data_IF_464733472834
#
_entry.id   IF_464733472834
#
_cell.length_a   1.000
_cell.length_b   1.000
_cell.length_c   1.000
_cell.angle_alpha   90.00
_cell.angle_beta   90.00
_cell.angle_gamma   90.00
#
_symmetry.space_group_name_H-M   'P 1'
#
loop_
_entity.id
_entity.type
_entity.pdbx_description
1 polymer ?
#
# COMPACT_ATOMS: atom_id res chain seq x y z
N UNK A 1 16.46 -21.39 15.16
CA UNK A 1 15.61 -22.82 15.48
C UNK A 1 14.63 -22.78 15.26
N UNK A 2 13.68 -22.37 14.08
CA UNK A 2 12.02 -22.06 14.09
C UNK A 2 11.18 -23.40 14.22
N UNK A 3 10.60 -23.49 15.00
CA UNK A 3 9.81 -24.69 15.20
C UNK A 3 9.41 -25.36 14.04
N UNK A 4 9.55 -26.60 13.12
CA UNK A 4 8.49 -26.99 11.78
C UNK A 4 7.90 -27.73 12.02
N UNK A 5 7.84 -28.68 13.69
CA UNK A 5 6.45 -29.40 13.76
C UNK A 5 4.61 -29.70 14.05
N UNK A 6 4.42 -27.66 13.78
CA UNK A 6 3.08 -27.24 14.12
C UNK A 6 2.67 -26.46 12.38
N UNK A 7 3.45 -26.77 11.50
CA UNK A 7 3.15 -26.10 10.17
C UNK A 7 2.58 -26.74 8.95
N UNK A 8 1.59 -26.18 8.34
CA UNK A 8 0.79 -27.01 7.69
C UNK A 8 1.30 -27.48 6.47
N UNK A 9 0.80 -28.49 5.44
CA UNK A 9 1.98 -28.84 3.90
C UNK A 9 1.68 -27.11 3.61
N UNK A 10 0.63 -26.39 3.16
CA UNK A 10 0.45 -25.53 2.75
C UNK A 10 1.44 -24.41 3.05
N UNK A 11 1.61 -24.09 4.50
CA UNK A 11 2.91 -23.31 5.09
C UNK A 11 4.32 -23.94 4.73
N UNK A 12 4.69 -25.37 4.66
CA UNK A 12 5.83 -25.55 4.28
C UNK A 12 5.90 -25.35 2.91
N UNK A 13 5.10 -25.43 1.95
CA UNK A 13 5.14 -24.85 0.69
C UNK A 13 5.47 -23.32 0.16
N UNK A 14 4.95 -22.92 0.86
CA UNK A 14 5.18 -21.28 1.02
C UNK A 14 6.66 -20.71 1.86
N UNK A 15 6.77 -21.55 2.66
CA UNK A 15 8.41 -21.38 3.00
C UNK A 15 9.45 -21.92 2.39
N UNK A 16 8.96 -23.28 1.23
CA UNK A 16 9.60 -23.56 0.57
C UNK A 16 10.06 -22.83 -0.72
N UNK A 17 9.14 -22.30 -1.06
CA UNK A 17 9.03 -20.92 -2.23
C UNK A 17 9.96 -19.66 -1.50
N UNK A 18 8.81 -19.27 -0.31
CA UNK A 18 10.43 -17.93 0.09
C UNK A 18 12.10 -18.28 -0.04
N UNK A 19 12.41 -19.47 0.46
CA UNK A 19 13.51 -19.80 0.53
C UNK A 19 14.11 -19.44 -0.80
N UNK A 20 14.03 -20.63 -1.98
CA UNK A 20 14.45 -21.49 -3.39
C UNK A 20 13.58 -20.10 -4.25
N UNK A 21 12.93 -19.23 -4.09
CA UNK A 21 12.59 -18.27 -4.63
C UNK A 21 11.81 -18.78 -5.95
N UNK A 22 12.20 -19.66 -7.01
CA UNK A 22 11.52 -20.70 -8.13
C UNK A 22 11.62 -21.89 -7.91
N UNK A 23 10.54 -22.17 -8.15
CA UNK A 23 10.25 -23.94 -7.84
C UNK A 23 9.72 -24.48 -8.49
N UNK A 24 9.94 -25.70 -9.14
CA UNK A 24 8.76 -26.76 -10.01
C UNK A 24 7.73 -27.44 -9.21
N UNK A 25 6.92 -27.82 -9.73
CA UNK A 25 6.46 -28.87 -8.73
C UNK A 25 7.36 -29.81 -7.82
N UNK A 26 7.95 -30.71 -8.61
CA UNK A 26 8.79 -31.97 -8.45
C UNK A 26 9.71 -31.56 -7.30
N UNK A 27 10.68 -30.16 -7.46
CA UNK A 27 11.58 -29.09 -6.57
C UNK A 27 10.84 -29.22 -5.09
N UNK A 28 9.49 -28.89 -5.26
CA UNK A 28 8.40 -28.64 -4.45
C UNK A 28 8.12 -29.83 -3.58
N UNK A 29 7.52 -30.97 -4.14
CA UNK A 29 7.41 -32.14 -3.15
C UNK A 29 8.39 -32.64 -2.47
N UNK A 30 9.52 -32.68 -3.30
CA UNK A 30 10.88 -33.33 -3.08
C UNK A 30 11.26 -32.33 -1.31
N UNK A 31 10.97 -31.32 -1.54
CA UNK A 31 11.03 -30.39 -0.22
C UNK A 31 10.50 -30.48 1.07
N UNK A 32 8.61 -30.66 0.25
CA UNK A 32 7.94 -30.85 1.63
C UNK A 32 7.75 -31.90 2.24
N UNK A 33 8.31 -33.09 1.16
CA UNK A 33 8.18 -34.48 1.39
C UNK A 33 6.65 -35.07 1.06
N UNK A 34 6.19 -34.65 -0.03
CA UNK A 34 4.94 -34.88 -0.33
C UNK A 34 4.90 -35.53 -1.60
N UNK A 35 3.43 -36.05 -1.92
CA UNK A 35 3.68 -36.90 -4.09
C UNK A 35 3.40 -35.26 -4.37
N UNK A 36 3.71 -35.19 -6.01
CA UNK A 36 3.21 -34.17 -6.74
C UNK A 36 2.05 -33.78 -7.14
N UNK A 37 1.01 -34.77 -6.59
CA UNK A 37 -0.12 -34.06 -7.10
C UNK A 37 -0.91 -33.69 -5.62
N UNK A 38 -0.60 -33.65 -4.71
CA UNK A 38 -1.00 -32.83 -3.41
C UNK A 38 -0.25 -31.65 -3.31
N UNK A 39 1.08 -31.66 -3.97
CA UNK A 39 1.98 -30.24 -3.97
C UNK A 39 1.09 -29.28 -5.14
N UNK A 40 0.60 -30.09 -6.51
CA UNK A 40 -0.66 -29.35 -7.45
C UNK A 40 -2.14 -28.80 -6.75
N UNK A 41 -2.51 -29.51 -5.66
CA UNK A 41 -3.49 -28.98 -4.90
C UNK A 41 -3.24 -28.04 -4.29
N UNK A 42 -2.56 -27.88 -3.45
CA UNK A 42 -1.67 -26.98 -2.75
C UNK A 42 -1.15 -25.57 -3.50
N UNK A 43 -0.70 -25.76 -4.58
CA UNK A 43 -0.65 -24.30 -5.33
C UNK A 43 -1.30 -23.88 -6.19
N UNK A 44 -2.11 -24.62 -6.61
CA UNK A 44 -3.93 -24.41 -7.43
C UNK A 44 -4.76 -23.43 -6.40
N UNK A 45 -4.55 -23.86 -5.30
CA UNK A 45 -5.39 -23.01 -4.07
C UNK A 45 -4.55 -21.71 -3.52
N UNK A 46 -3.08 -21.73 -3.41
CA UNK A 46 -2.42 -20.78 -3.34
C UNK A 46 -2.66 -20.02 -4.69
N UNK A 47 -2.70 -20.13 -5.55
CA UNK A 47 -2.69 -18.99 -6.49
C UNK A 47 -4.10 -18.55 -7.18
N UNK A 48 -5.42 -19.12 -6.38
CA UNK A 48 -6.44 -19.10 -6.52
C UNK A 48 -6.58 -17.46 -5.46
N UNK A 49 -5.84 -17.90 -4.12
CA UNK A 49 -5.71 -17.26 -3.19
C UNK A 49 -4.87 -15.51 -3.50
N UNK A 50 -4.12 -15.48 -4.76
CA UNK A 50 -3.38 -14.60 -4.96
C UNK A 50 -1.89 -14.75 -4.81
N UNK A 51 -1.77 -15.58 -3.85
CA UNK A 51 -0.36 -15.90 -2.78
C UNK A 51 1.25 -16.82 -3.96
N UNK A 52 0.29 -17.19 -4.41
CA UNK A 52 1.68 -17.86 -5.71
C UNK A 52 1.27 -17.61 -7.36
N UNK A 53 2.29 -17.16 -8.01
CA UNK A 53 2.20 -16.95 -9.16
C UNK A 53 3.21 -18.14 -10.28
N UNK A 54 2.71 -17.76 -11.35
CA UNK A 54 4.32 -18.76 -12.20
C UNK A 54 4.11 -18.65 -13.52
N UNK A 55 5.14 -18.83 -14.03
CA UNK A 55 6.50 -18.60 -15.08
C UNK A 55 6.70 -20.21 -16.05
N UNK A 56 6.42 -19.44 -17.14
CA UNK A 56 6.79 -20.92 -17.91
C UNK A 56 8.70 -20.62 -18.70
N UNK A 57 9.27 -21.67 -17.86
CA UNK A 57 10.92 -21.25 -18.63
C UNK A 57 11.15 -22.06 -19.50
N UNK A 58 11.55 -21.26 -20.60
CA UNK A 58 11.85 -22.25 -21.90
C UNK A 58 13.65 -23.10 -21.44
N UNK A 59 13.75 -24.27 -21.38
CA UNK A 59 15.08 -25.32 -21.01
C UNK A 59 15.41 -25.74 -22.48
N UNK A 60 16.48 -25.32 -23.09
CA UNK A 60 16.29 -26.16 -24.50
C UNK A 60 15.71 -27.04 -25.10
N UNK A 61 15.79 -27.90 -26.31
CA UNK A 61 14.42 -28.49 -26.94
C UNK A 61 13.70 -29.12 -26.30
N UNK A 62 12.81 -28.81 -25.74
CA UNK A 62 11.65 -29.98 -24.43
C UNK A 62 10.56 -29.02 -24.51
N UNK A 63 9.61 -29.60 -23.14
CA UNK A 63 8.32 -28.80 -23.23
C UNK A 63 8.76 -27.89 -22.13
N UNK A 64 8.43 -26.99 -21.94
CA UNK A 64 8.71 -25.86 -20.68
C UNK A 64 7.95 -26.18 -19.80
N UNK A 65 9.31 -25.80 -18.79
CA UNK A 65 9.27 -26.11 -17.20
C UNK A 65 8.31 -24.88 -16.61
N UNK A 66 7.39 -25.31 -15.96
CA UNK A 66 6.12 -24.63 -15.28
C UNK A 66 7.19 -24.24 -13.58
N UNK A 67 7.78 -22.56 -13.49
CA UNK A 67 8.27 -22.11 -12.03
C UNK A 67 6.85 -21.88 -11.51
N UNK A 68 6.89 -22.19 -9.90
CA UNK A 68 5.79 -21.14 -9.36
C UNK A 68 6.95 -20.07 -8.22
N UNK A 69 6.38 -19.11 -8.00
CA UNK A 69 7.06 -18.23 -7.32
C UNK A 69 5.96 -17.33 -6.17
N UNK A 70 6.39 -17.06 -5.18
CA UNK A 70 5.25 -16.05 -4.33
C UNK A 70 5.45 -14.70 -5.03
N UNK A 71 3.85 -14.78 -4.84
CA UNK A 71 3.71 -12.63 -4.88
C UNK A 71 3.42 -11.78 -4.46
N UNK A 72 3.58 -10.50 -4.47
CA UNK A 72 3.37 -10.13 -3.40
C UNK A 72 2.81 -9.88 -2.11
N UNK A 73 1.36 -10.27 -2.68
CA UNK A 73 0.62 -10.77 -1.13
C UNK A 73 1.48 -12.12 -0.66
N UNK A 74 1.72 -13.23 -1.26
CA UNK A 74 2.69 -13.76 -1.42
C UNK A 74 3.86 -13.76 -0.01
N UNK A 75 4.91 -12.84 -0.47
CA UNK A 75 5.69 -12.51 0.12
C UNK A 75 5.23 -11.65 1.57
N UNK A 76 4.43 -11.00 1.50
CA UNK A 76 3.11 -10.17 2.64
C UNK A 76 2.88 -11.39 3.54
N UNK A 77 2.49 -12.99 3.38
CA UNK A 77 2.07 -13.25 4.23
C UNK A 77 3.09 -14.24 5.23
N UNK A 78 4.75 -13.85 5.08
CA UNK A 78 5.51 -13.58 6.47
C UNK A 78 5.21 -12.86 7.08
N UNK A 79 6.02 -12.76 8.16
CA UNK A 79 6.32 -11.61 9.45
C UNK A 79 8.10 -10.99 8.69
N UNK A 80 6.91 -10.15 7.85
CA UNK A 80 7.87 -8.86 7.27
C UNK A 80 8.85 -8.21 7.83
N UNK A 81 9.69 -7.63 8.59
CA UNK A 81 9.81 -6.73 9.15
C UNK A 81 10.02 -5.34 8.52
N UNK A 82 9.77 -5.21 7.30
CA UNK A 82 9.32 -4.13 6.22
C UNK A 82 9.09 -2.43 7.23
N UNK A 83 7.98 -3.08 7.90
CA UNK A 83 7.65 -1.81 9.13
C UNK A 83 8.93 -1.71 10.14
N UNK A 84 9.73 -2.52 10.46
CA UNK A 84 10.89 -2.18 11.28
C UNK A 84 11.57 -1.15 10.92
N UNK A 85 11.55 -2.05 9.35
CA UNK A 85 13.06 -1.32 8.37
C UNK A 85 12.86 0.29 7.72
N UNK A 86 11.04 0.34 7.77
CA UNK A 86 10.50 1.57 7.51
C UNK A 86 10.93 2.52 8.77
N UNK A 87 10.69 2.67 9.64
CA UNK A 87 10.72 3.27 11.07
C UNK A 87 11.94 3.44 11.39
N UNK A 88 13.32 3.04 11.01
CA UNK A 88 14.59 3.07 11.42
C UNK A 88 14.89 3.82 10.02
N UNK A 89 14.29 4.04 8.74
CA UNK A 89 14.68 4.55 7.84
C UNK A 89 14.19 6.01 8.06
N UNK A 90 13.23 6.03 8.99
CA UNK A 90 12.71 7.49 8.78
C UNK A 90 13.41 8.12 10.07
N UNK A 91 14.01 7.55 11.67
CA UNK A 91 14.75 7.86 12.16
C UNK A 91 15.78 8.10 11.67
N UNK A 92 16.37 8.00 10.92
CA UNK A 92 17.64 8.25 10.55
C UNK A 92 17.61 9.38 9.32
N UNK A 93 16.45 9.55 9.07
CA UNK A 93 16.01 10.62 7.90
C UNK A 93 16.30 12.10 9.12
N UNK A 94 15.81 12.01 10.05
CA UNK A 94 15.11 12.74 11.14
C UNK A 94 16.35 13.45 11.24
N UNK A 95 17.17 12.29 11.74
CA UNK A 95 18.51 12.51 12.43
C UNK A 95 19.77 13.47 11.61
N UNK A 96 19.77 12.89 10.08
CA UNK A 96 20.39 13.72 9.46
C UNK A 96 20.10 14.82 8.54
N UNK A 97 18.74 14.81 8.21
CA UNK A 97 18.49 16.40 7.24
C UNK A 97 17.47 17.23 8.30
N UNK A 98 17.47 18.37 8.25
CA UNK A 98 16.30 19.64 8.40
C UNK A 98 15.15 19.06 8.55
N UNK A 99 14.11 19.14 9.04
CA UNK A 99 12.55 19.12 9.27
C UNK A 99 12.22 19.81 7.97
N UNK A 100 12.18 20.65 7.41
CA UNK A 100 11.93 21.03 6.19
C UNK A 100 11.75 20.13 4.77
N UNK A 101 13.52 19.56 4.86
CA UNK A 101 13.68 18.55 3.71
C UNK A 101 12.77 17.16 3.86
N UNK A 102 12.40 16.94 5.38
CA UNK A 102 11.57 15.43 5.63
C UNK A 102 10.21 15.70 5.08
N UNK A 103 9.62 17.16 5.40
CA UNK A 103 8.56 17.59 4.87
C UNK A 103 8.35 17.45 3.75
N UNK A 104 9.18 18.39 2.69
CA UNK A 104 9.21 17.78 1.43
C UNK A 104 9.31 16.38 0.99
N UNK A 105 9.72 15.86 1.38
CA UNK A 105 10.01 14.20 1.17
C UNK A 105 8.63 13.62 1.32
N UNK A 106 7.93 13.82 2.08
CA UNK A 106 6.37 13.49 2.33
C UNK A 106 5.79 13.74 1.07
N UNK A 107 5.73 15.58 0.86
CA UNK A 107 4.70 16.10 -0.24
C UNK A 107 5.02 15.63 -1.38
N UNK A 108 6.39 15.06 -1.76
CA UNK A 108 6.69 14.62 -2.87
C UNK A 108 6.19 13.05 -3.12
N UNK A 109 6.47 12.40 -2.23
CA UNK A 109 5.87 10.99 -2.88
C UNK A 109 4.15 11.04 -2.37
N UNK A 110 3.53 11.59 -1.29
CA UNK A 110 2.09 12.20 -2.33
C UNK A 110 1.87 12.73 -3.43
N UNK A 111 2.71 13.11 -4.21
CA UNK A 111 2.96 14.28 -5.45
C UNK A 111 3.15 13.24 -6.20
N UNK A 112 3.98 12.09 -6.21
CA UNK A 112 3.96 11.02 -6.98
C UNK A 112 3.04 10.20 -7.43
N UNK A 113 2.36 9.85 -6.08
CA UNK A 113 1.13 9.05 -5.91
C UNK A 113 0.03 9.60 -6.81
N UNK A 114 -0.26 11.06 -6.76
CA UNK A 114 -1.41 11.08 -7.77
C UNK A 114 -0.47 11.56 -9.41
N UNK A 115 0.09 11.69 -9.57
CA UNK A 115 0.98 11.62 -10.74
C UNK A 115 1.09 10.41 -11.39
N UNK A 116 1.18 9.43 -10.64
CA UNK A 116 0.75 7.71 -10.88
C UNK A 116 -0.71 7.37 -11.02
N UNK A 117 -1.04 7.75 -10.41
CA UNK A 117 -2.72 6.91 -10.18
C UNK A 117 -3.68 8.15 -10.96
N UNK A 118 -3.52 9.43 -11.30
CA UNK A 118 -4.13 10.43 -11.42
C UNK A 118 -3.56 11.61 -13.00
N UNK A 119 -3.96 10.97 -14.30
CA UNK A 119 -3.63 11.67 -14.90
C UNK A 119 -4.01 13.08 -14.95
N UNK A 120 -2.81 14.34 -15.10
CA UNK A 120 -3.88 15.95 -14.94
C UNK A 120 -4.73 16.38 -15.66
N UNK A 121 -4.65 15.87 -16.90
CA UNK A 121 -5.64 15.83 -18.29
C UNK A 121 -7.43 15.29 -17.10
N UNK A 122 -7.38 14.17 -16.89
CA UNK A 122 -8.74 13.95 -16.50
C UNK A 122 -8.77 14.34 -15.05
N UNK A 123 -8.18 15.48 -14.62
CA UNK A 123 -9.00 15.76 -13.33
C UNK A 123 -9.75 17.31 -13.65
N UNK A 124 -9.18 17.72 -15.17
CA UNK A 124 -9.66 19.37 -15.96
C UNK A 124 -11.66 18.25 -16.14
N UNK A 125 -12.02 19.57 -15.30
CA UNK A 125 -14.07 19.12 -15.89
C UNK A 125 -14.49 18.29 -14.77
N UNK A 126 -13.91 18.02 -13.87
CA UNK A 126 -14.44 16.73 -13.01
C UNK A 126 -15.29 17.91 -11.66
N UNK A 127 -16.51 17.75 -11.17
CA UNK A 127 -17.02 18.19 -10.02
C UNK A 127 -16.31 17.83 -9.16
N UNK A 128 -16.70 18.33 -7.48
CA UNK A 128 -15.69 18.12 -6.59
C UNK A 128 -16.04 16.69 -6.12
N UNK A 129 -17.48 16.50 -6.09
CA UNK A 129 -17.99 14.90 -5.86
C UNK A 129 -17.08 14.25 -6.80
N UNK A 130 -16.58 13.61 -7.67
CA UNK A 130 -15.92 13.11 -8.85
C UNK A 130 -14.52 13.32 -8.26
N UNK A 131 -13.95 13.88 -8.13
CA UNK A 131 -12.56 14.56 -7.47
C UNK A 131 -12.62 13.49 -6.28
N UNK A 132 -13.89 13.83 -5.28
CA UNK A 132 -13.91 12.69 -4.29
C UNK A 132 -13.77 11.69 -4.37
N UNK A 133 -14.52 10.80 -5.23
CA UNK A 133 -14.49 9.37 -5.24
C UNK A 133 -13.46 8.90 -6.28
N UNK A 134 -12.62 9.93 -6.81
CA UNK A 134 -10.96 9.54 -7.22
C UNK A 134 -10.35 9.55 -6.15
N UNK A 135 -10.33 10.55 -5.00
CA UNK A 135 -9.18 10.37 -3.52
C UNK A 135 -9.57 9.19 -3.39
N UNK A 136 -11.17 8.52 -2.62
CA UNK A 136 -11.57 7.27 -2.22
C UNK A 136 -11.18 6.35 -2.93
N UNK A 137 -10.82 6.37 -4.45
CA UNK A 137 -10.27 5.58 -5.46
C UNK A 137 -8.73 4.95 -5.13
N UNK A 138 -8.54 6.78 -5.22
CA UNK A 138 -6.79 6.58 -4.46
C UNK A 138 -6.19 5.96 -3.35
N UNK A 139 -6.82 6.36 -2.33
CA UNK A 139 -6.32 6.04 -0.62
C UNK A 139 -6.73 4.71 -1.12
N UNK A 140 -7.77 4.10 -1.39
CA UNK A 140 -8.35 2.56 -1.36
C UNK A 140 -7.56 2.06 -1.79
N UNK A 141 -6.24 2.25 -3.41
CA UNK A 141 -5.37 1.54 -3.53
C UNK A 141 -4.01 1.51 -2.69
N UNK A 142 -3.91 2.58 -1.88
CA UNK A 142 -2.76 2.40 -1.04
C UNK A 142 -3.21 2.18 0.50
N UNK A 143 -4.24 1.16 0.45
CA UNK A 143 -4.85 0.26 1.71
C UNK A 143 -5.53 1.31 2.77
N UNK A 144 -6.15 2.36 2.60
CA UNK A 144 -7.37 3.39 3.04
C UNK A 144 -8.22 3.13 3.18
N UNK A 145 -9.39 2.70 4.49
CA UNK A 145 -10.68 2.78 4.02
C UNK A 145 -11.20 4.20 4.17
N UNK A 146 -11.97 4.84 3.20
CA UNK A 146 -12.67 5.65 4.06
C UNK A 146 -13.96 6.05 3.27
N UNK A 147 -14.72 7.11 3.47
CA UNK A 147 -16.08 7.35 3.21
C UNK A 147 -15.99 8.95 3.36
N UNK A 148 -16.69 9.39 2.45
CA UNK A 148 -17.40 10.78 2.68
C UNK A 148 -18.64 11.39 2.33
N UNK A 149 -18.77 12.32 2.94
CA UNK A 149 -20.14 13.03 2.91
C UNK A 149 -20.16 14.78 2.77
N UNK A 150 -21.63 15.24 2.00
CA UNK A 150 -21.39 16.42 2.69
C UNK A 150 -22.57 16.61 3.17
N UNK A 151 -22.42 17.85 4.49
CA UNK A 151 -23.03 18.53 5.25
C UNK A 151 -22.56 19.73 5.09
N UNK A 152 -24.03 20.76 5.27
CA UNK A 152 -24.37 21.72 4.61
C UNK A 152 -23.24 22.42 3.62
N UNK A 153 -22.74 23.18 3.50
CA UNK A 153 -21.37 23.64 2.42
C UNK A 153 -20.32 22.71 2.61
N UNK A 154 -20.05 22.28 3.50
CA UNK A 154 -18.52 21.46 3.33
C UNK A 154 -18.88 20.18 3.24
N UNK A 155 -17.63 19.51 2.84
CA UNK A 155 -17.57 17.65 2.80
C UNK A 155 -16.46 17.60 3.34
N UNK A 156 -16.64 16.14 4.36
CA UNK A 156 -16.09 15.71 5.48
C UNK A 156 -15.78 14.22 4.67
N UNK A 157 -14.27 13.96 4.78
CA UNK A 157 -13.69 12.78 4.43
C UNK A 157 -13.21 11.96 5.74
N UNK A 158 -13.66 10.95 5.69
CA UNK A 158 -13.15 10.44 7.15
C UNK A 158 -12.75 9.19 6.38
N UNK A 159 -11.45 8.76 7.09
CA UNK A 159 -10.50 7.47 6.88
C UNK A 159 -10.96 6.69 8.18
N UNK A 160 -11.33 5.65 8.00
CA UNK A 160 -12.15 4.54 9.04
C UNK A 160 -10.85 3.66 8.94
N UNK A 161 -10.33 3.32 8.54
CA UNK A 161 -8.20 3.00 8.57
C UNK A 161 -7.10 3.28 7.76
N UNK A 162 -6.29 3.45 8.82
CA UNK A 162 -5.00 3.82 8.00
C UNK A 162 -3.80 3.20 8.08
N UNK A 163 -3.27 2.73 6.85
CA UNK A 163 -2.13 1.94 6.84
C UNK A 163 -0.51 2.11 7.57
N UNK A 164 -1.22 3.65 7.88
CA UNK A 164 0.14 3.89 8.25
C UNK A 164 0.03 4.20 10.11
N UNK A 165 -0.69 4.08 10.07
CA UNK A 165 -1.27 4.17 11.82
C UNK A 165 0.26 3.96 13.09
N UNK A 166 0.75 2.06 12.66
CA UNK A 166 1.90 2.07 13.30
C UNK A 166 3.25 3.03 13.02
N UNK A 167 3.01 3.54 11.98
CA UNK A 167 4.56 4.27 11.72
C UNK A 167 4.00 6.00 12.50
N UNK A 168 3.13 6.48 12.19
CA UNK A 168 2.55 8.25 12.42
C UNK A 168 2.60 7.87 14.09
N UNK A 169 2.06 6.80 14.92
CA UNK A 169 2.33 6.75 16.32
C UNK A 169 3.75 7.65 16.50
N UNK A 170 4.87 7.09 15.92
CA UNK A 170 6.78 7.93 16.24
C UNK A 170 6.92 8.53 15.10
N UNK A 171 5.83 9.04 14.13
CA UNK A 171 6.35 9.89 12.70
C UNK A 171 5.35 10.19 12.08
N UNK A 172 4.75 11.39 12.79
CA UNK A 172 3.60 11.63 12.64
C UNK A 172 3.41 12.76 11.02
N UNK A 173 4.60 13.09 10.64
CA UNK A 173 4.94 13.31 9.44
C UNK A 173 4.49 12.42 8.26
N UNK A 174 4.29 10.90 8.38
CA UNK A 174 3.81 10.51 7.45
C UNK A 174 2.24 10.74 7.13
N UNK A 175 1.45 11.68 7.94
CA UNK A 175 0.21 11.86 7.52
C UNK A 175 0.04 13.43 6.46
N UNK A 176 1.09 13.52 6.18
CA UNK A 176 1.35 14.78 4.97
C UNK A 176 0.88 14.01 4.32
N UNK A 177 1.27 12.64 3.36
CA UNK A 177 0.62 12.01 2.29
C UNK A 177 -0.54 11.93 2.23
N UNK A 178 -1.62 11.56 2.53
CA UNK A 178 -2.84 11.40 2.89
C UNK A 178 -3.56 12.78 2.59
N UNK A 179 -3.09 13.72 3.72
CA UNK A 179 -3.50 15.42 3.63
C UNK A 179 -2.89 15.78 2.23
N UNK A 180 -1.81 16.04 1.86
CA UNK A 180 -1.27 16.46 0.38
C UNK A 180 -2.12 15.93 -1.24
N UNK A 181 -2.50 13.99 -0.61
CA UNK A 181 -2.90 13.44 -2.11
C UNK A 181 -4.42 14.53 -2.21
N UNK A 182 -4.95 14.13 -1.08
CA UNK A 182 -6.63 14.73 -0.62
C UNK A 182 -6.33 16.40 -1.53
N UNK A 183 -5.85 17.29 -0.90
CA UNK A 183 -5.67 18.90 -1.16
C UNK A 183 -5.91 18.71 -2.81
N UNK A 184 -4.27 18.30 -3.16
CA UNK A 184 -3.60 18.61 -4.35
C UNK A 184 -5.04 17.57 -5.81
N UNK A 185 -5.64 16.44 -5.36
CA UNK A 185 -6.46 15.75 -6.57
C UNK A 185 -8.04 16.44 -6.28
N UNK A 186 -8.42 17.52 -4.83
CA UNK A 186 -9.81 18.10 -4.98
C UNK A 186 -9.38 19.57 -5.35
N UNK A 187 -8.08 20.10 -5.52
CA UNK A 187 -7.25 21.33 -5.58
C UNK A 187 -8.27 22.66 -4.83
N UNK A 188 -8.55 22.16 -3.29
CA UNK A 188 -8.91 22.79 -2.76
C UNK A 188 -8.46 22.58 -1.28
N UNK A 189 -8.34 23.47 -0.16
CA UNK A 189 -7.97 23.46 1.19
C UNK A 189 -8.20 22.53 2.06
N UNK A 190 -7.85 21.62 2.71
CA UNK A 190 -8.02 20.77 3.23
C UNK A 190 -7.64 20.47 4.80
N UNK A 191 -8.52 20.80 5.82
CA UNK A 191 -8.29 20.83 6.91
C UNK A 191 -8.33 19.44 8.08
N UNK A 192 -7.26 18.91 8.38
CA UNK A 192 -7.72 17.51 9.50
C UNK A 192 -8.20 18.50 10.73
N UNK A 193 -9.45 18.03 11.02
CA UNK A 193 -10.43 18.20 11.80
C UNK A 193 -10.36 17.48 13.30
N UNK A 194 -9.99 15.98 12.75
CA UNK A 194 -9.75 14.68 13.47
C UNK A 194 -8.60 14.01 13.50
N UNK A 195 -8.09 13.48 14.52
CA UNK A 195 -6.93 12.46 13.84
C UNK A 195 -6.67 11.31 14.90
N UNK A 196 -6.61 9.89 14.85
CA UNK A 196 -6.38 9.20 15.14
C UNK A 196 -5.37 8.98 16.66
N UNK A 197 -4.18 9.70 16.32
CA UNK A 197 -3.10 9.80 16.91
C UNK A 197 -3.28 10.57 17.92
N UNK A 198 -4.12 11.61 18.06
CA UNK A 198 -4.77 11.99 18.97
C UNK A 198 -6.16 11.83 19.93
N UNK A 199 -6.41 10.27 19.55
CA UNK A 199 -7.09 10.02 20.03
C UNK A 199 -8.08 9.47 19.97
N UNK A 200 -8.74 10.32 18.65
CA UNK A 200 -9.96 10.28 18.25
C UNK A 200 -10.24 8.79 17.42
N UNK A 201 -11.73 8.19 16.81
CA UNK A 201 -12.05 7.15 16.11
C UNK A 201 -11.58 7.04 14.96
N UNK A 202 -10.89 7.98 13.90
CA UNK A 202 -11.04 8.29 12.85
C UNK A 202 -10.22 9.90 12.54
N UNK A 203 -9.59 9.51 11.19
CA UNK A 203 -8.78 10.64 10.42
C UNK A 203 -10.07 11.32 10.09
N UNK A 204 -10.46 12.72 10.17
CA UNK A 204 -11.60 13.40 9.47
C UNK A 204 -11.15 14.31 9.00
N UNK A 205 -11.29 15.08 7.61
CA UNK A 205 -10.74 16.21 7.21
C UNK A 205 -12.15 16.94 6.09
N UNK A 206 -11.68 18.32 6.54
CA UNK A 206 -12.85 19.40 6.09
C UNK A 206 -12.18 20.06 5.08
N UNK A 207 -13.11 19.66 3.71
CA UNK A 207 -13.03 20.65 2.87
C UNK A 207 -13.94 21.48 2.43
N UNK A 208 -14.05 22.86 1.85
CA UNK A 208 -15.02 23.82 2.15
C UNK A 208 -15.54 23.32 0.54
N UNK A 209 -17.18 23.10 0.20
CA UNK A 209 -17.43 23.50 -1.00
C UNK A 209 -17.50 24.97 -1.87
N UNK A 210 -16.94 26.01 -1.28
CA UNK A 210 -16.85 27.40 -1.91
C UNK A 210 -15.66 28.08 -1.68
N UNK A 211 -15.17 27.92 -3.28
CA UNK A 211 -13.90 28.38 -3.31
C UNK A 211 -14.06 30.13 -3.25
N UNK A 212 -13.18 30.54 -2.14
CA UNK A 212 -12.51 31.85 -1.81
C UNK A 212 -11.61 31.70 -1.83
N UNK A 213 -11.30 32.53 -3.39
CA UNK A 213 -9.75 32.86 -3.80
C UNK A 213 -8.61 32.09 -3.52
N UNK A 214 -8.54 30.40 -3.75
CA UNK A 214 -7.81 29.85 -3.22
C UNK A 214 -6.40 30.01 -4.16
N UNK A 215 -5.15 30.93 -4.08
CA UNK A 215 -4.33 30.99 -4.97
C UNK A 215 -3.26 30.20 -4.13
N UNK A 216 -2.94 29.08 -5.78
CA UNK A 216 -2.36 27.95 -5.07
C UNK A 216 -0.65 28.23 -4.56
N UNK A 217 -0.56 28.30 -3.49
CA UNK A 217 0.86 28.17 -3.13
C UNK A 217 1.90 27.63 -4.73
N UNK A 218 2.31 28.55 -5.18
CA UNK A 218 3.06 28.90 -6.55
C UNK A 218 4.57 28.53 -5.85
N UNK A 219 5.18 27.64 -6.51
CA UNK A 219 7.01 26.99 -5.66
C UNK A 219 7.73 28.18 -5.13
N UNK A 220 7.76 28.22 -4.18
CA UNK A 220 9.18 29.07 -3.15
C UNK A 220 10.31 28.66 -4.00
N UNK A 221 10.57 28.90 -4.93
CA UNK A 221 12.21 28.59 -5.34
C UNK A 221 13.34 28.59 -4.38
#
# INVERSE_FOLDING_TARGET
MFDDTLKSTRDRVLQTLLRKHRCTINELAEAVDINPISVRHHISKLQADGLVGSDEERHGVGRPRQLFFLTEAGLEHFPTRYMRLAIRLLEQLKEQMPAEMVNQLFTQIAADLVEEYADPGKLKGLSTEQRLDLVKGLLKSEGFEIEWERIGENYYIREISCPYLHVGQNHPEVCWIDQTLISTVLNLPTEKVKCVLNGDNNCTYVVPNVVADFIPMENVS
#
